data_IF_052835786102
#
_entry.id   IF_052835786102
#
_cell.length_a   1.000
_cell.length_b   1.000
_cell.length_c   1.000
_cell.angle_alpha   90.00
_cell.angle_beta   90.00
_cell.angle_gamma   90.00
#
_symmetry.space_group_name_H-M   'P 1'
#
loop_
_entity.id
_entity.type
_entity.pdbx_description
1 polymer ?
#
# COMPACT_ATOMS: atom_id res chain seq x y z
N UNK A 1 -8.45 -10.05 17.51
CA UNK A 1 -7.39 -9.64 17.90
C UNK A 1 -5.83 -9.09 16.83
N UNK A 2 -5.73 -8.26 16.27
CA UNK A 2 -4.16 -8.52 15.34
C UNK A 2 -3.55 -9.25 15.84
N UNK A 3 -2.45 -9.76 15.57
CA UNK A 3 -1.03 -10.47 15.69
C UNK A 3 0.07 -10.39 14.62
N UNK A 4 0.44 -8.78 14.96
CA UNK A 4 1.25 -8.48 13.51
C UNK A 4 2.48 -9.50 13.59
N UNK A 5 3.22 -9.96 14.56
CA UNK A 5 4.05 -11.10 14.81
C UNK A 5 3.58 -12.40 13.58
N UNK A 6 2.85 -12.69 13.89
CA UNK A 6 2.37 -13.93 13.01
C UNK A 6 2.18 -13.51 11.84
N UNK A 7 1.57 -12.28 11.45
CA UNK A 7 1.42 -12.08 10.18
C UNK A 7 2.57 -12.27 9.26
N UNK A 8 3.76 -11.02 10.00
CA UNK A 8 5.07 -11.58 9.64
C UNK A 8 5.73 -12.89 9.46
N UNK A 9 5.09 -13.60 10.41
CA UNK A 9 5.50 -14.82 9.77
C UNK A 9 5.06 -15.92 8.88
N UNK A 10 3.70 -15.60 9.03
CA UNK A 10 2.88 -16.18 7.08
C UNK A 10 3.48 -15.57 6.45
N UNK A 11 3.86 -14.43 6.04
CA UNK A 11 4.22 -13.43 5.22
C UNK A 11 5.57 -14.18 4.57
N UNK A 12 6.37 -14.87 5.68
CA UNK A 12 7.55 -15.31 5.34
C UNK A 12 8.10 -16.88 4.80
N UNK A 13 6.66 -17.83 5.19
CA UNK A 13 6.24 -18.89 4.95
C UNK A 13 5.38 -18.56 3.21
N UNK A 14 4.46 -17.76 2.92
CA UNK A 14 4.01 -17.60 1.88
C UNK A 14 5.46 -17.53 0.94
N UNK A 15 6.39 -16.14 0.85
CA UNK A 15 7.33 -15.43 0.28
C UNK A 15 8.18 -16.64 0.10
N UNK A 16 8.55 -18.05 1.28
CA UNK A 16 9.39 -18.89 0.73
C UNK A 16 8.85 -19.83 -0.17
N UNK A 17 6.98 -20.03 -0.47
CA UNK A 17 6.52 -21.13 -0.82
C UNK A 17 6.80 -20.66 -2.32
N UNK A 18 6.29 -19.15 -2.61
CA UNK A 18 6.14 -18.78 -4.07
C UNK A 18 7.84 -18.72 -4.73
N UNK A 19 8.86 -18.15 -3.99
CA UNK A 19 10.26 -18.15 -4.20
C UNK A 19 10.31 -20.24 -4.54
N UNK A 20 9.81 -21.07 -4.37
CA UNK A 20 10.22 -22.23 -4.47
C UNK A 20 10.26 -22.64 -6.39
N UNK A 21 8.73 -21.74 -6.77
CA UNK A 21 8.11 -22.19 -7.68
C UNK A 21 8.74 -20.50 -8.25
N UNK A 22 9.05 -19.58 -8.48
CA UNK A 22 9.33 -18.56 -9.76
C UNK A 22 9.90 -17.66 -8.39
N UNK A 23 11.05 -16.73 -8.83
CA UNK A 23 11.95 -15.97 -7.90
C UNK A 23 10.91 -14.71 -7.59
N UNK A 24 10.99 -14.45 -6.29
CA UNK A 24 9.74 -12.90 -6.18
C UNK A 24 10.62 -11.86 -6.48
N UNK A 25 10.39 -11.02 -7.24
CA UNK A 25 11.03 -10.21 -8.20
C UNK A 25 10.64 -9.09 -7.24
N UNK A 26 9.41 -8.24 -6.04
CA UNK A 26 9.07 -7.40 -5.58
C UNK A 26 8.53 -7.69 -4.61
N UNK A 27 8.21 -7.53 -3.05
CA UNK A 27 7.27 -7.40 -2.53
C UNK A 27 6.75 -5.97 -1.87
N UNK A 28 5.48 -5.92 -2.39
CA UNK A 28 4.07 -4.83 -2.41
C UNK A 28 3.99 -4.61 -1.03
N UNK A 29 3.45 -5.49 -0.48
CA UNK A 29 3.19 -5.71 1.07
C UNK A 29 3.50 -6.60 1.63
N UNK A 30 2.75 -6.56 3.09
CA UNK A 30 2.65 -8.08 3.68
C UNK A 30 2.11 -9.15 3.17
N UNK A 31 0.92 -8.75 2.55
CA UNK A 31 -0.11 -10.03 1.61
C UNK A 31 -0.06 -9.74 -0.14
N UNK A 32 1.14 -9.14 -0.80
CA UNK A 32 1.46 -8.79 -1.95
C UNK A 32 2.99 -8.91 -2.14
N UNK A 33 3.06 -9.76 -3.57
CA UNK A 33 3.82 -9.54 -4.61
C UNK A 33 3.42 -9.53 -5.62
N UNK A 34 5.20 -9.64 -6.61
CA UNK A 34 4.76 -9.54 -7.61
C UNK A 34 6.66 -10.13 -8.29
N UNK A 35 6.15 -11.38 -9.22
CA UNK A 35 7.45 -11.87 -9.72
C UNK A 35 6.89 -11.82 -11.66
N UNK A 36 8.32 -12.33 -11.87
CA UNK A 36 8.61 -11.64 -13.02
C UNK A 36 8.75 -13.30 -13.69
N UNK A 37 8.06 -13.19 -15.23
CA UNK A 37 8.22 -14.61 -15.87
C UNK A 37 9.12 -14.01 -17.27
N UNK A 38 9.92 -15.32 -16.66
CA UNK A 38 10.96 -15.34 -18.35
C UNK A 38 11.27 -16.40 -18.90
N UNK A 39 11.63 -16.43 -20.01
CA UNK A 39 11.56 -17.56 -20.93
C UNK A 39 10.07 -18.23 -21.54
N UNK A 40 10.40 -19.55 -21.14
CA UNK A 40 9.17 -20.36 -21.19
C UNK A 40 8.26 -20.21 -20.76
N UNK A 41 7.79 -19.51 -19.08
CA UNK A 41 7.30 -19.34 -18.71
C UNK A 41 6.33 -18.27 -18.68
N UNK A 42 6.62 -17.17 -20.13
CA UNK A 42 5.97 -16.29 -20.54
C UNK A 42 4.58 -16.92 -21.84
N UNK A 43 4.79 -18.16 -21.91
CA UNK A 43 4.04 -18.55 -22.78
C UNK A 43 2.78 -18.98 -22.06
N UNK A 44 1.41 -18.24 -21.82
CA UNK A 44 -0.13 -18.51 -21.04
C UNK A 44 -0.29 -19.79 -20.66
N UNK A 45 -0.26 -21.02 -21.16
CA UNK A 45 -0.24 -22.39 -20.49
C UNK A 45 0.61 -22.27 -19.51
N UNK A 46 1.67 -22.16 -19.49
CA UNK A 46 3.06 -22.48 -18.33
C UNK A 46 2.70 -21.21 -17.06
N UNK A 47 2.72 -20.05 -17.81
CA UNK A 47 1.96 -18.97 -16.60
C UNK A 47 1.12 -19.26 -15.53
N UNK A 48 0.03 -19.95 -16.44
CA UNK A 48 -1.64 -20.19 -15.56
C UNK A 48 -0.83 -21.23 -15.01
N UNK A 49 -0.18 -22.47 -15.44
CA UNK A 49 0.00 -23.75 -14.50
C UNK A 49 0.88 -23.16 -13.52
N UNK A 50 1.85 -22.21 -13.49
CA UNK A 50 2.94 -21.90 -12.75
C UNK A 50 2.18 -20.97 -11.61
N UNK A 51 0.81 -20.39 -11.87
CA UNK A 51 0.32 -19.60 -10.80
C UNK A 51 -0.79 -20.67 -10.53
N UNK A 52 -1.28 -21.83 -10.26
CA UNK A 52 -2.23 -22.99 -10.27
C UNK A 52 -1.14 -23.54 -9.10
N UNK A 53 -0.05 -23.92 -9.34
CA UNK A 53 0.87 -24.66 -8.72
C UNK A 53 1.16 -23.92 -7.36
N UNK A 54 1.26 -22.39 -7.37
CA UNK A 54 1.38 -21.18 -6.22
C UNK A 54 0.49 -21.26 -5.63
N UNK A 55 -0.41 -21.32 -6.11
CA UNK A 55 -1.92 -22.05 -4.96
C UNK A 55 -1.95 -22.51 -4.50
N UNK A 56 -1.58 -23.77 -5.08
CA UNK A 56 -1.90 -24.75 -4.18
C UNK A 56 -0.82 -25.00 -3.47
N UNK A 57 0.09 -24.75 -3.58
CA UNK A 57 1.51 -24.84 -2.56
C UNK A 57 1.00 -23.80 -1.42
N UNK A 58 0.59 -22.51 -1.51
CA UNK A 58 0.67 -21.37 -0.24
C UNK A 58 -0.60 -22.52 0.58
N UNK A 59 -2.23 -22.65 0.02
CA UNK A 59 -2.93 -23.99 0.59
C UNK A 59 -2.18 -25.18 1.29
N UNK A 60 -1.53 -25.73 0.67
CA UNK A 60 -1.24 -27.15 1.35
C UNK A 60 0.32 -26.95 2.26
N UNK A 61 0.76 -26.04 1.84
CA UNK A 61 2.49 -26.37 2.77
C UNK A 61 2.43 -24.99 3.79
N UNK A 62 1.50 -23.94 3.50
CA UNK A 62 1.37 -22.99 4.62
C UNK A 62 0.12 -22.29 5.27
N UNK A 63 -0.57 -22.74 4.57
CA UNK A 63 -2.02 -22.89 5.60
C UNK A 63 -3.82 -23.39 4.85
N UNK A 64 -4.52 -24.23 5.06
CA UNK A 64 -5.81 -24.27 4.67
C UNK A 64 -6.58 -23.54 4.38
N UNK A 65 -6.25 -22.47 5.43
CA UNK A 65 -7.50 -21.21 5.57
C UNK A 65 -6.91 -20.03 4.41
N UNK A 66 -5.82 -20.32 4.06
CA UNK A 66 -5.30 -19.03 3.02
C UNK A 66 -5.61 -19.66 1.67
N UNK A 67 -6.39 -18.27 1.13
CA UNK A 67 -6.19 -18.03 -0.54
C UNK A 67 -5.64 -17.27 -1.08
N UNK A 68 -5.03 -17.30 -1.96
CA UNK A 68 -4.41 -16.59 -3.00
C UNK A 68 -5.32 -16.00 -4.54
N UNK A 69 -5.19 -15.10 -4.64
CA UNK A 69 -5.58 -14.41 -5.85
C UNK A 69 -4.07 -14.29 -7.10
N UNK A 70 -4.23 -14.37 -7.78
CA UNK A 70 -3.83 -14.57 -9.25
C UNK A 70 -3.54 -13.61 -10.16
N UNK A 71 -3.13 -12.36 -10.65
CA UNK A 71 -3.31 -11.91 -12.14
C UNK A 71 -1.91 -11.67 -12.93
N UNK A 72 -2.40 -12.59 -13.94
CA UNK A 72 -0.99 -12.25 -15.44
C UNK A 72 -1.49 -11.24 -16.22
N UNK A 73 -0.58 -10.40 -16.64
CA UNK A 73 -0.77 -9.23 -17.43
C UNK A 73 0.79 -9.01 -17.83
N UNK A 74 0.75 -7.90 -19.01
CA UNK A 74 1.89 -7.76 -19.83
C UNK A 74 2.59 -6.53 -18.44
N UNK A 75 2.09 -6.30 -17.72
CA UNK A 75 2.50 -5.30 -16.88
C UNK A 75 2.17 -5.15 -15.38
N UNK A 76 3.37 -5.23 -14.28
CA UNK A 76 3.20 -4.92 -12.83
C UNK A 76 1.40 -4.56 -12.62
N UNK A 77 1.51 -3.35 -13.07
CA UNK A 77 0.23 -2.74 -12.78
C UNK A 77 -1.13 -3.33 -13.45
N UNK A 78 -0.62 -3.93 -14.51
CA UNK A 78 -2.08 -4.92 -14.69
C UNK A 78 -2.06 -5.89 -14.28
N UNK A 79 -0.93 -6.27 -14.00
CA UNK A 79 -1.25 -7.82 -12.87
C UNK A 79 -1.90 -7.37 -11.77
N UNK A 80 -1.40 -6.76 -10.69
CA UNK A 80 -2.27 -5.77 -9.65
C UNK A 80 -3.77 -6.00 -10.43
N UNK A 81 -4.14 -5.61 -11.16
CA UNK A 81 -5.33 -5.37 -11.39
C UNK A 81 -6.27 -6.55 -11.72
N UNK A 82 -5.96 -7.43 -12.45
CA UNK A 82 -6.13 -7.84 -12.69
C UNK A 82 -6.31 -9.42 -11.72
N UNK A 83 -5.17 -9.50 -11.00
CA UNK A 83 -5.34 -10.03 -8.98
C UNK A 83 -6.82 -9.40 -8.38
N UNK A 84 -7.20 -7.92 -8.63
CA UNK A 84 -8.30 -7.63 -8.10
C UNK A 84 -9.61 -8.12 -8.70
N UNK A 85 -9.89 -8.68 -9.75
CA UNK A 85 -11.17 -8.80 -11.00
C UNK A 85 -11.60 -9.68 -10.26
N UNK A 86 -11.28 -10.78 -9.91
CA UNK A 86 -11.66 -12.28 -9.35
C UNK A 86 -11.18 -12.00 -7.90
N UNK A 87 -11.73 -12.24 -6.87
CA UNK A 87 -11.55 -12.24 -5.59
C UNK A 87 -12.61 -13.37 -4.71
N UNK A 88 -12.47 -14.35 -3.76
CA UNK A 88 -11.07 -14.81 -3.79
C UNK A 88 -10.63 -15.47 -4.69
N UNK A 89 -9.16 -16.44 -4.39
CA UNK A 89 -8.74 -17.33 -5.11
C UNK A 89 -9.23 -17.29 -6.73
N UNK A 90 -9.23 -16.24 -6.98
CA UNK A 90 -9.30 -16.07 -9.02
C UNK A 90 -7.66 -16.01 -9.62
N UNK A 91 -7.94 -16.17 -10.33
CA UNK A 91 -6.95 -16.38 -11.29
C UNK A 91 -6.96 -15.44 -12.81
N UNK A 92 -6.63 -14.48 -12.89
CA UNK A 92 -7.30 -13.61 -14.09
C UNK A 92 -5.84 -13.48 -14.96
N UNK A 93 -5.83 -13.75 -16.74
CA UNK A 93 -5.08 -13.26 -17.11
C UNK A 93 -5.21 -12.16 -17.93
N UNK A 94 -4.96 -10.88 -18.07
CA UNK A 94 -5.04 -9.99 -19.45
C UNK A 94 -3.85 -10.11 -20.36
N UNK A 95 -4.54 -10.09 -21.56
CA UNK A 95 -3.54 -10.61 -22.78
C UNK A 95 -3.36 -9.27 -23.26
N UNK A 96 -2.44 -8.55 -24.00
CA UNK A 96 -2.20 -7.28 -24.62
C UNK A 96 -2.82 -7.24 -25.86
N UNK A 97 -2.70 -7.91 -26.77
CA UNK A 97 -3.93 -8.17 -27.70
C UNK A 97 -5.26 -7.72 -27.77
N UNK A 98 -5.84 -7.95 -26.56
CA UNK A 98 -7.00 -7.31 -25.82
C UNK A 98 -7.41 -6.54 -24.89
N UNK A 99 -6.37 -5.53 -24.76
CA UNK A 99 -6.61 -4.63 -24.34
C UNK A 99 -6.57 -2.88 -24.99
N UNK A 100 -7.77 -2.35 -24.56
CA UNK A 100 -8.14 -2.10 -23.44
C UNK A 100 -9.98 -3.06 -22.94
N UNK A 101 -10.34 -4.42 -23.25
CA UNK A 101 -11.81 -4.45 -23.54
C UNK A 101 -12.18 -5.05 -22.63
N UNK A 102 -11.11 -5.66 -21.43
CA UNK A 102 -11.23 -6.51 -20.03
C UNK A 102 -11.48 -5.67 -19.20
N UNK A 103 -11.05 -4.10 -19.44
CA UNK A 103 -10.43 -3.48 -18.10
C UNK A 103 -11.95 -1.91 -18.35
N UNK A 104 -12.53 -2.19 -19.68
CA UNK A 104 -13.34 -0.92 -19.62
C UNK A 104 -14.87 -1.30 -18.29
N UNK A 105 -15.19 -2.63 -18.02
CA UNK A 105 -15.85 -2.64 -17.34
C UNK A 105 -15.30 -2.09 -15.53
N UNK A 106 -14.20 -1.85 -15.66
CA UNK A 106 -13.33 -2.15 -14.08
C UNK A 106 -13.58 -0.51 -14.08
N UNK A 107 -14.05 -0.15 -12.35
CA UNK A 107 -13.90 0.89 -11.68
C UNK A 107 -12.81 1.89 -11.75
N UNK A 108 -12.57 3.38 -12.20
CA UNK A 108 -11.73 3.28 -11.84
C UNK A 108 -10.64 3.66 -10.33
N UNK A 109 -11.88 3.45 -9.43
CA UNK A 109 -11.48 3.05 -7.91
C UNK A 109 -10.91 1.66 -7.64
N UNK A 110 -10.63 0.91 -8.51
CA UNK A 110 -9.82 -0.53 -8.19
C UNK A 110 -8.67 -0.38 -9.27
N UNK A 111 -8.14 0.39 -9.58
CA UNK A 111 -7.07 1.44 -10.02
C UNK A 111 -5.76 1.03 -8.93
N UNK A 112 -4.53 0.47 -9.17
CA UNK A 112 -3.96 0.78 -7.99
C UNK A 112 -3.69 2.50 -8.02
N UNK A 113 -3.48 3.09 -7.17
CA UNK A 113 -2.80 4.79 -6.77
C UNK A 113 -4.18 5.57 -7.27
N UNK A 114 -5.48 5.01 -8.03
CA UNK A 114 -6.49 5.89 -8.06
C UNK A 114 -7.33 5.60 -6.66
N UNK A 115 -6.87 6.24 -5.92
CA UNK A 115 -8.12 6.63 -4.41
C UNK A 115 -8.99 7.70 -4.88
N UNK A 116 -9.73 7.92 -3.72
CA UNK A 116 -11.08 8.80 -3.90
C UNK A 116 -10.95 10.32 -4.37
N UNK A 117 -9.63 10.38 -3.39
CA UNK A 117 -8.87 12.43 -4.21
C UNK A 117 -8.56 11.83 -5.32
N UNK A 118 -7.65 10.99 -5.96
CA UNK A 118 -7.18 10.77 -7.57
C UNK A 118 -8.46 10.82 -8.30
N UNK A 119 -9.52 10.36 -7.82
CA UNK A 119 -10.87 9.93 -8.58
C UNK A 119 -11.37 11.54 -8.79
N UNK A 120 -11.53 12.41 -7.62
CA UNK A 120 -11.69 13.63 -7.53
C UNK A 120 -11.04 14.53 -8.57
N UNK A 121 -9.91 14.28 -9.18
CA UNK A 121 -8.77 15.11 -10.17
C UNK A 121 -8.89 14.58 -11.40
N UNK A 122 -9.29 13.04 -11.19
CA UNK A 122 -10.00 13.01 -12.98
C UNK A 122 -10.94 13.06 -13.54
N UNK A 123 -11.88 13.15 -12.34
CA UNK A 123 -13.73 13.85 -12.74
C UNK A 123 -13.66 15.40 -13.08
N UNK A 124 -12.21 15.94 -12.99
CA UNK A 124 -12.29 17.60 -12.86
C UNK A 124 -11.41 17.71 -14.25
N UNK A 125 -10.82 16.76 -14.61
CA UNK A 125 -9.81 16.20 -15.76
C UNK A 125 -10.79 15.98 -16.94
N UNK A 126 -12.13 15.67 -16.57
CA UNK A 126 -13.30 14.85 -18.20
C UNK A 126 -13.03 13.34 -17.23
N UNK A 127 -12.15 12.46 -16.55
CA UNK A 127 -12.05 11.11 -16.80
C UNK A 127 -12.59 10.82 -15.90
N UNK A 128 -14.25 9.98 -16.22
CA UNK A 128 -14.95 9.53 -15.15
C UNK A 128 -14.84 7.95 -15.36
N UNK A 129 -14.44 7.05 -16.55
CA UNK A 129 -14.56 5.95 -16.52
C UNK A 129 -13.15 5.05 -17.29
N UNK A 130 -12.73 3.88 -17.23
CA UNK A 130 -11.18 3.61 -17.94
C UNK A 130 -11.72 3.79 -19.16
N UNK A 131 -12.41 3.77 -19.89
CA UNK A 131 -12.06 4.64 -21.37
C UNK A 131 -11.78 5.45 -21.36
N UNK A 132 -11.98 7.01 -20.93
CA UNK A 132 -11.19 8.03 -20.26
C UNK A 132 -10.03 8.26 -20.42
N UNK A 133 -9.58 7.06 -18.76
CA UNK A 133 -8.39 6.73 -18.32
C UNK A 133 -7.51 6.33 -19.94
N UNK A 134 -7.80 5.05 -19.90
CA UNK A 134 -7.13 4.59 -21.53
C UNK A 134 -6.57 5.73 -22.36
N UNK A 135 -7.71 6.52 -23.19
CA UNK A 135 -7.44 7.66 -24.10
C UNK A 135 -6.90 8.97 -23.53
N UNK A 136 -6.28 8.61 -22.23
CA UNK A 136 -5.50 9.91 -21.64
C UNK A 136 -4.04 9.41 -22.62
N UNK A 137 -3.30 10.68 -22.82
CA UNK A 137 -1.93 10.40 -23.21
C UNK A 137 -0.78 10.58 -21.82
N UNK A 138 0.14 10.34 -21.89
CA UNK A 138 1.19 10.35 -21.00
C UNK A 138 1.41 11.47 -20.08
N UNK A 139 1.46 12.67 -21.21
CA UNK A 139 1.17 13.90 -20.42
C UNK A 139 0.03 14.44 -19.75
N UNK A 140 -0.76 14.02 -20.20
CA UNK A 140 -1.90 14.54 -19.83
C UNK A 140 -2.32 13.79 -18.39
N UNK A 141 -1.74 12.52 -18.18
CA UNK A 141 -1.82 11.72 -16.95
C UNK A 141 -0.56 12.09 -15.58
N UNK A 142 0.50 12.83 -16.39
CA UNK A 142 1.34 13.66 -15.45
C UNK A 142 0.83 14.53 -15.00
N UNK A 143 0.54 15.47 -15.85
CA UNK A 143 -0.83 16.67 -15.71
C UNK A 143 -1.75 16.59 -14.27
N UNK A 144 -1.90 15.32 -14.10
CA UNK A 144 -3.56 15.39 -13.49
C UNK A 144 -3.13 14.50 -12.06
N UNK A 145 -1.81 13.66 -12.64
CA UNK A 145 -1.15 13.74 -10.99
C UNK A 145 -0.46 14.33 -10.56
N UNK A 146 0.11 15.49 -11.14
CA UNK A 146 1.15 16.78 -10.55
C UNK A 146 2.41 15.62 -10.31
N UNK A 147 2.29 14.76 -10.97
CA UNK A 147 4.10 13.76 -10.93
C UNK A 147 4.30 12.99 -11.95
N UNK A 148 5.45 12.58 -12.07
CA UNK A 148 6.10 11.70 -12.46
C UNK A 148 5.46 10.15 -12.56
N UNK A 149 4.43 9.98 -11.91
CA UNK A 149 3.69 8.40 -11.25
C UNK A 149 2.59 8.75 -12.25
N UNK A 150 1.97 9.71 -12.79
CA UNK A 150 0.67 9.58 -13.70
C UNK A 150 1.25 8.79 -14.94
N UNK A 151 2.42 9.15 -15.37
CA UNK A 151 3.17 8.75 -16.85
C UNK A 151 3.75 6.89 -16.18
N UNK A 152 4.12 7.10 -15.20
CA UNK A 152 4.39 5.28 -14.78
C UNK A 152 3.11 5.02 -14.52
N UNK A 153 1.57 5.07 -14.41
CA UNK A 153 0.41 4.59 -14.57
C UNK A 153 0.37 3.94 -15.56
N UNK A 154 0.40 5.73 -17.03
CA UNK A 154 -0.43 5.28 -18.19
C UNK A 154 0.71 4.23 -18.40
N UNK A 155 2.08 4.14 -18.17
CA UNK A 155 2.45 2.94 -18.78
C UNK A 155 2.38 1.95 -18.55
N UNK A 156 1.79 1.51 -17.43
CA UNK A 156 1.78 0.57 -16.65
C UNK A 156 0.56 -0.18 -16.94
N UNK A 157 -0.45 0.86 -17.45
CA UNK A 157 -1.94 0.65 -17.88
C UNK A 157 -1.95 -0.02 -19.69
N UNK A 158 -0.80 0.69 -20.14
CA UNK A 158 -0.94 0.04 -21.38
C UNK A 158 0.27 -1.03 -21.87
N UNK A 159 0.71 -1.83 -20.47
CA UNK A 159 1.37 -2.95 -20.32
C UNK A 159 2.64 -2.63 -20.56
N UNK A 160 2.99 -1.60 -20.74
CA UNK A 160 4.35 -0.74 -20.88
C UNK A 160 5.31 -1.06 -19.58
N UNK A 161 6.39 -1.75 -19.38
CA UNK A 161 7.23 -1.81 -18.13
C UNK A 161 7.76 -0.66 -18.05
N UNK A 162 7.31 0.28 -16.75
CA UNK A 162 7.93 1.10 -15.97
C UNK A 162 9.85 0.37 -15.53
N UNK A 163 10.46 1.21 -15.55
CA UNK A 163 11.89 0.94 -14.78
C UNK A 163 11.53 1.00 -13.32
N UNK A 164 12.22 -0.19 -13.00
CA UNK A 164 12.12 0.19 -11.25
C UNK A 164 12.59 1.34 -10.72
N UNK A 165 11.43 1.56 -10.16
CA UNK A 165 12.19 3.25 -9.23
C UNK A 165 13.42 2.78 -8.37
N UNK A 166 14.08 3.16 -8.17
CA UNK A 166 15.73 3.19 -7.36
C UNK A 166 15.03 2.67 -5.99
N UNK A 167 15.15 2.00 -4.88
CA UNK A 167 14.52 1.91 -3.44
C UNK A 167 15.15 3.34 -2.82
N UNK A 168 15.01 4.17 -2.32
CA UNK A 168 14.85 5.14 -1.36
C UNK A 168 14.86 4.78 0.14
N UNK A 169 15.59 5.67 0.92
CA UNK A 169 15.16 5.18 2.44
C UNK A 169 14.21 5.88 2.52
N UNK A 170 13.09 5.22 3.81
CA UNK A 170 11.89 5.70 3.97
C UNK A 170 12.03 7.25 4.10
N UNK A 171 11.23 8.33 3.92
CA UNK A 171 11.28 9.19 4.12
C UNK A 171 10.97 10.28 5.79
N UNK A 172 10.09 8.99 6.19
CA UNK A 172 9.71 8.80 7.69
C UNK A 172 9.57 7.47 8.05
N UNK A 173 9.43 7.02 9.80
CA UNK A 173 9.14 6.18 10.02
C UNK A 173 7.71 6.53 10.98
N UNK A 174 6.93 5.33 10.71
CA UNK A 174 5.50 5.61 11.89
C UNK A 174 4.99 4.53 12.58
N UNK A 175 4.91 4.64 13.86
CA UNK A 175 3.70 3.73 14.08
C UNK A 175 2.41 4.41 14.53
N UNK A 176 1.40 3.15 14.15
CA UNK A 176 0.06 3.85 14.90
C UNK A 176 -0.54 2.69 15.79
N UNK A 177 -1.80 3.08 16.39
CA UNK A 177 -2.49 1.67 17.47
C UNK A 177 -3.84 2.78 17.40
N UNK A 178 -4.90 1.62 16.92
CA UNK A 178 -6.17 2.10 17.55
C UNK A 178 -6.49 1.79 18.82
N UNK A 179 -7.20 2.82 19.47
CA UNK A 179 -7.13 2.55 20.94
C UNK A 179 -8.53 2.05 21.44
N UNK A 180 -8.50 0.99 21.88
CA UNK A 180 -9.79 0.36 22.74
C UNK A 180 -10.28 1.00 23.60
N UNK A 181 -11.66 1.23 23.33
CA UNK A 181 -12.35 2.65 24.26
C UNK A 181 -11.99 2.59 25.45
N UNK A 182 -11.39 1.49 26.46
CA UNK A 182 -11.21 1.89 27.37
C UNK A 182 -9.63 2.65 27.86
N UNK A 183 -9.32 2.45 26.80
CA UNK A 183 -7.39 3.42 26.81
C UNK A 183 -8.43 4.81 25.90
N UNK A 184 -9.19 5.31 25.95
CA UNK A 184 -9.19 6.44 25.05
C UNK A 184 -9.55 7.66 25.67
N UNK A 185 -9.08 7.54 27.05
CA UNK A 185 -8.44 8.64 28.00
C UNK A 185 -7.59 9.53 27.86
N UNK A 186 -6.87 10.77 28.08
CA UNK A 186 -5.80 11.09 27.84
C UNK A 186 -4.62 10.85 28.69
N UNK A 187 -5.06 10.42 29.37
CA UNK A 187 -3.35 9.86 30.04
C UNK A 187 -3.10 8.37 29.93
N UNK A 188 -4.05 7.59 29.40
CA UNK A 188 -3.83 6.31 28.79
C UNK A 188 -3.28 6.44 27.11
N UNK A 189 -3.97 7.25 26.20
CA UNK A 189 -3.44 7.88 25.05
C UNK A 189 -2.18 8.04 25.09
N UNK A 190 -1.63 8.69 26.17
CA UNK A 190 -0.42 9.10 26.25
C UNK A 190 0.66 8.24 26.65
N UNK A 191 0.74 7.20 27.49
CA UNK A 191 1.10 5.91 27.62
C UNK A 191 1.31 5.27 26.39
N UNK A 192 0.27 4.84 25.62
CA UNK A 192 0.26 4.29 24.62
C UNK A 192 1.14 5.45 23.70
N UNK A 193 1.02 6.15 22.81
CA UNK A 193 2.19 7.53 22.44
C UNK A 193 3.28 7.39 22.48
N UNK A 194 3.45 7.48 23.79
CA UNK A 194 5.29 6.80 24.46
C UNK A 194 5.35 5.42 24.52
N UNK A 195 5.28 4.82 24.12
CA UNK A 195 5.06 3.12 23.78
C UNK A 195 5.56 3.16 21.83
N UNK A 196 4.45 3.88 21.25
CA UNK A 196 5.09 3.97 19.96
C UNK A 196 6.16 4.93 19.65
N UNK A 197 6.17 5.79 20.22
CA UNK A 197 7.59 6.73 20.00
C UNK A 197 8.67 5.32 20.74
N UNK A 198 8.71 4.71 21.57
CA UNK A 198 9.98 4.02 21.66
C UNK A 198 10.22 2.88 20.50
N UNK A 199 8.86 2.49 19.94
CA UNK A 199 9.29 1.93 18.87
C UNK A 199 9.83 2.29 17.78
N UNK A 200 9.12 3.51 17.36
CA UNK A 200 9.85 4.31 16.55
C UNK A 200 11.60 4.67 16.52
N UNK A 201 12.09 4.95 17.79
CA UNK A 201 13.48 5.07 18.25
C UNK A 201 14.02 3.81 17.90
N UNK A 202 13.86 2.30 18.53
CA UNK A 202 14.01 1.22 18.04
C UNK A 202 14.29 0.82 16.59
N UNK A 203 13.04 1.70 15.86
CA UNK A 203 13.60 1.21 14.02
C UNK A 203 14.43 1.89 13.61
N UNK A 204 14.47 3.35 14.24
CA UNK A 204 15.61 4.36 13.74
C UNK A 204 16.96 3.96 13.63
N UNK A 205 17.28 3.27 15.05
CA UNK A 205 18.45 2.90 15.25
C UNK A 205 18.80 1.62 14.22
N UNK A 206 17.93 0.61 14.30
CA UNK A 206 18.11 -0.93 13.39
C UNK A 206 17.92 -0.10 11.92
N UNK A 207 17.74 0.50 11.42
CA UNK A 207 17.57 1.16 9.94
C UNK A 207 19.11 1.98 9.54
N UNK A 208 19.59 2.66 11.13
CA UNK A 208 20.79 3.47 11.17
C UNK A 208 20.72 4.73 10.90
N UNK A 209 19.10 5.21 11.20
CA UNK A 209 18.44 6.75 10.72
C UNK A 209 18.52 7.37 11.76
N UNK A 210 18.19 8.61 11.83
CA UNK A 210 17.99 9.42 12.31
C UNK A 210 16.64 10.39 12.28
N UNK A 211 16.13 10.65 12.76
CA UNK A 211 15.03 11.65 13.15
C UNK A 211 15.02 13.14 12.93
N UNK A 212 14.92 13.83 12.74
CA UNK A 212 14.88 15.64 12.62
C UNK A 212 13.25 16.46 13.12
N UNK A 213 12.32 15.42 12.92
CA UNK A 213 11.24 15.98 13.22
C UNK A 213 10.22 14.91 14.12
N UNK A 214 9.54 15.07 14.98
CA UNK A 214 8.36 13.87 15.71
C UNK A 214 7.11 14.88 14.96
N UNK A 215 6.25 14.30 14.54
CA UNK A 215 5.09 14.27 14.32
C UNK A 215 4.11 12.99 15.28
N UNK A 216 3.07 14.13 15.92
CA UNK A 216 1.88 13.80 16.75
C UNK A 216 1.04 13.50 15.65
N UNK A 217 0.02 12.50 15.10
CA UNK A 217 -1.26 12.44 14.69
C UNK A 217 -2.45 12.10 15.72
N UNK A 218 -3.41 12.37 15.92
CA UNK A 218 -4.48 11.82 16.92
C UNK A 218 -5.74 11.84 16.02
N UNK A 219 -6.44 10.97 15.90
CA UNK A 219 -7.81 10.38 15.08
C UNK A 219 -9.06 10.46 16.39
N UNK A 220 -9.38 11.95 16.68
CA UNK A 220 -10.69 11.51 17.86
C UNK A 220 -11.87 11.22 17.29
N UNK A 221 -12.28 10.46 16.10
CA UNK A 221 -12.93 9.72 15.96
C UNK A 221 -14.18 10.63 14.68
N UNK A 222 -15.18 10.18 14.47
CA UNK A 222 -15.91 10.97 13.03
C UNK A 222 -16.00 12.49 13.35
N UNK A 223 -16.17 13.20 12.61
CA UNK A 223 -16.71 14.99 13.15
C UNK A 223 -18.07 14.73 12.48
N UNK A 224 -18.46 15.38 13.36
CA UNK A 224 -20.21 15.96 13.50
C UNK A 224 -20.61 16.26 12.07
N UNK A 225 -21.29 15.54 11.28
CA UNK A 225 -21.53 15.79 10.08
C UNK A 225 -21.36 16.89 9.00
N UNK A 226 -20.50 17.47 8.26
CA UNK A 226 -20.41 18.35 7.29
C UNK A 226 -21.88 18.62 6.33
N UNK A 227 -22.42 19.10 5.87
CA UNK A 227 -23.29 19.29 4.52
C UNK A 227 -22.98 18.30 3.38
N UNK A 228 -21.64 17.76 3.19
CA UNK A 228 -21.20 16.89 2.53
C UNK A 228 -21.32 15.38 2.54
N UNK A 229 -22.53 14.93 2.98
CA UNK A 229 -22.67 13.56 3.45
C UNK A 229 -21.22 12.65 3.51
N UNK A 230 -20.02 12.92 3.62
CA UNK A 230 -18.97 12.37 3.42
C UNK A 230 -18.48 12.13 5.21
N UNK A 231 -18.41 11.04 5.59
CA UNK A 231 -17.90 11.00 7.29
C UNK A 231 -15.94 11.29 7.38
N UNK A 232 -16.12 12.65 7.61
CA UNK A 232 -14.57 13.27 7.78
C UNK A 232 -14.21 12.73 9.41
N UNK A 233 -12.58 12.34 9.65
CA UNK A 233 -12.23 12.28 10.90
C UNK A 233 -12.08 13.79 11.43
N UNK A 234 -12.35 14.02 13.06
CA UNK A 234 -11.78 15.12 13.57
C UNK A 234 -10.16 14.62 14.31
N UNK A 235 -9.27 15.44 13.15
CA UNK A 235 -7.70 14.96 13.12
C UNK A 235 -7.11 16.09 13.32
N UNK A 236 -6.03 15.96 15.07
CA UNK A 236 -5.31 16.97 15.00
C UNK A 236 -3.72 16.38 14.86
N UNK A 237 -3.07 17.05 14.02
CA UNK A 237 -1.70 17.02 13.69
C UNK A 237 -1.23 17.62 14.21
N UNK A 238 0.05 17.77 15.07
CA UNK A 238 1.19 18.23 15.61
C UNK A 238 2.19 17.92 15.35
N UNK A 239 3.26 18.52 14.89
CA UNK A 239 4.74 18.62 14.49
C UNK A 239 5.94 19.56 15.24
N UNK A 240 6.95 19.12 15.62
CA UNK A 240 8.41 19.93 16.55
C UNK A 240 9.47 19.40 15.51
N UNK A 241 10.56 20.44 15.05
CA UNK A 241 11.66 20.23 14.70
C UNK A 241 12.38 19.38 15.64
N UNK A 242 13.34 18.60 15.68
CA UNK A 242 14.07 18.37 16.72
C UNK A 242 15.77 18.23 16.47
N UNK A 243 16.93 18.10 17.28
CA UNK A 243 18.15 17.91 16.37
C UNK A 243 18.24 16.47 16.36
N UNK A 244 18.73 16.26 15.00
CA UNK A 244 18.59 14.76 14.24
C UNK A 244 19.44 13.56 15.43
N UNK A 245 18.27 12.72 15.85
CA UNK A 245 18.46 12.00 16.64
C UNK A 245 17.65 10.42 16.39
N UNK A 246 18.17 9.62 16.90
CA UNK A 246 17.54 8.36 17.36
C UNK A 246 17.79 7.81 18.68
N UNK A 247 17.89 8.61 20.34
CA UNK A 247 17.80 8.44 21.45
C UNK A 247 16.51 8.79 21.50
N UNK A 248 16.32 7.49 22.42
CA UNK A 248 14.40 7.34 22.25
C UNK A 248 14.50 8.31 23.57
N UNK A 249 14.84 8.84 25.06
CA UNK A 249 14.85 9.62 25.51
C UNK A 249 14.58 11.21 24.80
N UNK A 250 15.48 11.59 23.87
CA UNK A 250 15.40 12.90 23.22
C UNK A 250 13.87 12.91 22.57
N UNK A 251 13.25 11.70 22.50
CA UNK A 251 11.84 11.47 21.14
C UNK A 251 10.59 11.52 22.15
N UNK A 252 11.09 10.92 23.19
CA UNK A 252 9.96 11.36 24.12
C UNK A 252 9.79 12.47 24.60
N UNK A 253 10.84 13.46 24.90
CA UNK A 253 10.84 14.81 25.31
C UNK A 253 9.93 15.61 24.13
N UNK A 254 10.13 15.52 22.66
CA UNK A 254 9.45 15.93 21.41
C UNK A 254 8.56 15.33 22.04
N UNK A 255 7.99 14.46 22.12
CA UNK A 255 6.65 13.84 22.32
C UNK A 255 5.78 14.79 23.47
N UNK A 256 6.36 15.08 24.54
CA UNK A 256 5.81 15.28 26.16
C UNK A 256 5.61 17.02 25.56
N UNK A 257 6.85 17.68 24.64
CA UNK A 257 6.17 19.17 23.85
C UNK A 257 4.78 18.77 23.73
N UNK A 258 4.79 18.47 22.48
CA UNK A 258 3.88 18.08 21.44
C UNK A 258 2.22 17.92 22.38
N UNK A 259 2.36 16.85 23.27
CA UNK A 259 1.03 16.57 24.24
C UNK A 259 0.55 17.34 24.90
N UNK A 260 1.47 18.61 25.81
CA UNK A 260 0.97 19.95 26.23
C UNK A 260 0.33 21.07 25.36
N UNK A 261 0.24 20.64 23.81
CA UNK A 261 -0.16 21.59 23.02
C UNK A 261 -1.82 21.15 23.12
N UNK A 262 -1.81 19.72 22.69
CA UNK A 262 -3.02 18.92 22.44
C UNK A 262 -3.98 18.97 24.08
N UNK A 263 -3.52 18.92 25.06
CA UNK A 263 -4.41 19.54 26.05
C UNK A 263 -4.67 20.82 26.45
N UNK A 264 -6.30 20.95 26.74
CA UNK A 264 -6.86 22.38 27.20
C UNK A 264 -6.22 22.99 28.05
#
# INVERSE_FOLDING_TARGET
EARPDLYVKIHQQIMAEIDRHVPVWKVGSIDECSCELLGPERLEANAVALARRIQAGILQNVGDCLRSSVGLAPSRFLAKTACGMQKPAGLTVLRANELPGPLLDVPLSKYPGIGSRMQVRLQAAGVTDTAGLWNMSAKQARAVWNSIEGERIWRGLHGLDSEPTPEKPPASISHSHVLAQAMRTPDKARAVARRLVVKCGARLRRMGLTGASLTLHLDMGPKATPRSGRRGWETAAMSCPIAPTQDTFALLAALDSLWRKVEP
#
